data_IF_443201032137
#
_entry.id   IF_443201032137
#
_cell.length_a   1.000
_cell.length_b   1.000
_cell.length_c   1.000
_cell.angle_alpha   90.00
_cell.angle_beta   90.00
_cell.angle_gamma   90.00
#
_symmetry.space_group_name_H-M   'P 1'
#
loop_
_entity.id
_entity.type
_entity.pdbx_description
1 polymer ?
#
# COMPACT_ATOMS: atom_id res chain seq x y z
N UNK A 1 -9.43 9.00 15.05
CA UNK A 1 -9.22 8.05 14.07
C UNK A 1 -9.63 6.42 14.41
N UNK A 2 -10.36 6.17 15.19
CA UNK A 2 -10.85 4.92 15.95
C UNK A 2 -12.38 4.50 16.21
N UNK A 3 -13.10 5.43 15.43
CA UNK A 3 -14.92 4.80 14.94
C UNK A 3 -15.25 3.83 14.18
N UNK A 4 -13.98 3.92 13.11
CA UNK A 4 -14.30 3.15 11.88
C UNK A 4 -13.84 1.66 12.45
N UNK A 5 -12.64 1.33 12.62
CA UNK A 5 -12.29 -0.09 13.07
C UNK A 5 -13.93 -0.85 13.84
N UNK A 6 -14.35 0.03 14.69
CA UNK A 6 -15.04 -0.98 15.79
C UNK A 6 -16.16 -1.08 14.93
N UNK A 7 -16.83 -0.10 14.18
CA UNK A 7 -17.76 0.02 12.97
C UNK A 7 -17.95 -1.79 12.03
N UNK A 8 -16.79 -1.80 11.42
CA UNK A 8 -15.74 -2.73 10.34
C UNK A 8 -16.11 -3.89 11.30
N UNK A 9 -15.50 -3.75 12.36
CA UNK A 9 -15.81 -5.46 13.40
C UNK A 9 -17.27 -5.58 13.90
N UNK A 10 -17.69 -5.12 14.10
CA UNK A 10 -19.31 -5.23 14.27
C UNK A 10 -20.34 -5.72 13.00
N UNK A 11 -20.08 -5.06 11.98
CA UNK A 11 -20.54 -5.50 10.43
C UNK A 11 -19.93 -6.81 10.33
N UNK A 12 -18.71 -7.23 10.66
CA UNK A 12 -17.93 -8.35 10.52
C UNK A 12 -18.53 -9.88 11.31
N UNK A 13 -18.95 -9.16 12.53
CA UNK A 13 -19.20 -10.08 13.30
C UNK A 13 -21.18 -10.49 12.95
N UNK A 14 -21.33 -9.73 12.60
CA UNK A 14 -23.27 -10.23 12.12
C UNK A 14 -22.67 -10.52 10.51
N UNK A 15 -21.79 -10.65 9.71
CA UNK A 15 -21.46 -11.39 8.41
C UNK A 15 -21.56 -12.31 8.85
N UNK A 16 -21.03 -13.34 9.75
CA UNK A 16 -20.65 -14.43 10.33
C UNK A 16 -22.26 -15.17 10.85
N UNK A 17 -23.08 -14.74 10.60
CA UNK A 17 -24.59 -15.27 10.44
C UNK A 17 -25.04 -15.82 8.96
N UNK A 18 -24.23 -14.87 8.06
CA UNK A 18 -24.63 -15.15 6.21
C UNK A 18 -23.34 -15.85 6.58
N UNK A 19 -24.24 -16.82 5.44
CA UNK A 19 -23.27 -17.85 4.32
C UNK A 19 -22.72 -16.88 2.81
N UNK A 20 -23.86 -15.88 2.79
CA UNK A 20 -23.28 -15.28 1.77
C UNK A 20 -23.17 -13.78 1.73
N UNK A 21 -21.76 -12.84 1.19
CA UNK A 21 -22.19 -11.27 1.20
C UNK A 21 -21.53 -10.82 -0.33
N UNK A 22 -21.75 -9.89 -0.66
CA UNK A 22 -21.34 -9.18 -1.94
C UNK A 22 -21.46 -7.71 -1.80
N UNK A 23 -20.10 -7.37 -2.16
CA UNK A 23 -19.23 -6.00 -2.03
C UNK A 23 -19.14 -5.34 -3.50
N UNK A 24 -19.57 -4.00 -3.03
CA UNK A 24 -19.35 -3.39 -4.82
C UNK A 24 -19.16 -2.03 -3.89
N UNK A 25 -18.47 -1.30 -5.19
CA UNK A 25 -18.16 0.26 -5.20
C UNK A 25 -19.49 1.10 -4.65
N UNK A 26 -19.16 1.86 -3.98
CA UNK A 26 -20.38 3.02 -4.33
C UNK A 26 -20.00 4.31 -4.96
N UNK A 27 -20.85 4.63 -6.41
CA UNK A 27 -20.66 5.54 -6.89
C UNK A 27 -19.64 5.37 -8.25
N UNK A 28 -18.39 6.94 -7.82
CA UNK A 28 -17.29 6.80 -8.42
C UNK A 28 -16.14 6.58 -7.26
N UNK A 29 -16.45 6.37 -6.09
CA UNK A 29 -15.36 6.50 -4.76
C UNK A 29 -14.70 5.10 -4.82
N UNK A 30 -13.73 5.15 -4.19
CA UNK A 30 -13.09 3.67 -3.68
C UNK A 30 -13.52 2.85 -2.66
N UNK A 31 -14.31 3.37 -2.22
CA UNK A 31 -15.29 2.89 -0.85
C UNK A 31 -16.14 1.59 -1.37
N UNK A 32 -15.91 0.89 -0.84
CA UNK A 32 -16.84 -0.77 -0.53
C UNK A 32 -18.04 -0.65 0.15
N UNK A 33 -19.07 -0.85 -0.57
CA UNK A 33 -20.57 -1.06 0.55
C UNK A 33 -20.88 -2.15 0.19
N UNK A 34 -21.61 -3.01 1.53
CA UNK A 34 -22.73 -4.10 1.28
C UNK A 34 -23.67 -3.99 -0.08
N UNK A 35 -23.39 -4.51 -0.83
CA UNK A 35 -25.07 -4.84 -1.92
C UNK A 35 -25.96 -5.53 -1.20
N UNK A 36 -25.13 -6.64 -1.11
CA UNK A 36 -26.19 -7.28 -0.64
C UNK A 36 -25.78 -8.29 0.69
N UNK A 37 -26.68 -9.23 1.14
CA UNK A 37 -25.91 -10.52 2.12
C UNK A 37 -27.32 -11.12 2.37
N UNK A 38 -26.84 -12.80 2.66
CA UNK A 38 -28.10 -13.57 2.99
C UNK A 38 -27.30 -14.83 3.49
N UNK A 39 -28.43 -15.77 3.45
CA UNK A 39 -28.56 -17.80 3.77
C UNK A 39 -28.16 -18.39 2.54
N UNK A 40 -27.14 -18.18 1.83
CA UNK A 40 -27.29 -18.79 0.24
C UNK A 40 -25.71 -19.02 0.49
N UNK A 41 -25.67 -19.75 -1.01
CA UNK A 41 -23.99 -20.39 -1.23
C UNK A 41 -23.94 -20.42 -2.79
N UNK A 42 -23.07 -20.44 -3.05
CA UNK A 42 -22.35 -20.22 -4.13
C UNK A 42 -22.91 -19.99 -5.58
N UNK A 43 -24.49 -20.72 -5.75
CA UNK A 43 -25.61 -20.74 -6.80
C UNK A 43 -26.04 -19.63 -6.59
N UNK A 44 -26.56 -18.99 -5.46
CA UNK A 44 -27.59 -17.45 -5.25
C UNK A 44 -26.30 -16.36 -5.30
N UNK A 45 -25.31 -16.85 -4.93
CA UNK A 45 -24.37 -15.75 -5.71
C UNK A 45 -24.29 -14.89 -6.88
N UNK A 46 -23.78 -16.16 -7.50
CA UNK A 46 -23.94 -15.82 -9.28
C UNK A 46 -24.63 -15.45 -10.00
N UNK A 47 -26.28 -15.30 -9.06
CA UNK A 47 -27.23 -14.81 -9.82
C UNK A 47 -27.42 -13.26 -9.68
N UNK A 48 -26.23 -12.48 -8.43
CA UNK A 48 -26.70 -11.34 -8.08
C UNK A 48 -25.51 -10.54 -8.51
N UNK A 49 -24.59 -10.87 -9.53
CA UNK A 49 -23.83 -10.10 -10.20
C UNK A 49 -24.39 -9.70 -11.47
N UNK A 50 -23.57 -8.09 -11.28
CA UNK A 50 -23.90 -6.76 -12.40
C UNK A 50 -22.86 -6.63 -13.39
N UNK A 51 -23.15 -6.89 -14.54
CA UNK A 51 -22.29 -6.39 -15.65
C UNK A 51 -22.00 -4.98 -15.97
N UNK A 52 -22.50 -4.22 -15.33
CA UNK A 52 -22.00 -3.07 -15.07
C UNK A 52 -21.16 -2.38 -13.96
N UNK A 53 -21.18 -3.49 -13.15
CA UNK A 53 -20.13 -2.83 -12.07
C UNK A 53 -18.86 -3.97 -11.63
N UNK A 54 -18.13 -3.98 -10.44
CA UNK A 54 -17.22 -4.55 -9.93
C UNK A 54 -17.43 -4.42 -8.58
N UNK A 55 -17.63 -6.03 -8.44
CA UNK A 55 -18.03 -6.53 -7.60
C UNK A 55 -17.06 -7.69 -6.95
N UNK A 56 -17.05 -7.74 -5.12
CA UNK A 56 -16.42 -8.77 -4.57
C UNK A 56 -17.57 -9.57 -3.82
N UNK A 57 -17.58 -10.89 -4.16
CA UNK A 57 -18.36 -11.78 -4.14
C UNK A 57 -17.53 -13.09 -2.88
N UNK A 58 -18.50 -12.60 -1.45
CA UNK A 58 -17.79 -13.93 -0.38
C UNK A 58 -18.69 -14.65 -0.31
N UNK A 59 -18.44 -16.39 -0.33
CA UNK A 59 -19.79 -17.39 0.38
C UNK A 59 -18.83 -18.11 0.72
N UNK A 60 -19.43 -19.36 1.73
CA UNK A 60 -18.69 -20.66 2.08
C UNK A 60 -20.04 -21.65 0.99
N UNK A 61 -18.76 -22.61 0.95
CA UNK A 61 -19.77 -23.76 0.53
C UNK A 61 -19.23 -24.60 1.27
N UNK A 62 -20.40 -25.55 1.42
CA UNK A 62 -20.51 -26.77 2.64
C UNK A 62 -20.26 -27.72 1.93
N UNK A 63 -19.51 -28.44 1.93
CA UNK A 63 -18.99 -30.11 0.96
C UNK A 63 -19.70 -30.39 2.21
N UNK A 64 -20.34 -31.98 1.50
CA UNK A 64 -21.21 -32.93 2.39
C UNK A 64 -19.90 -33.95 3.25
N UNK A 65 -18.73 -33.93 2.51
CA UNK A 65 -17.53 -34.69 3.24
C UNK A 65 -16.83 -33.81 4.21
N UNK A 66 -16.73 -32.22 4.16
CA UNK A 66 -16.28 -31.56 4.98
C UNK A 66 -16.62 -30.96 6.39
N UNK A 67 -15.79 -31.37 7.28
CA UNK A 67 -16.29 -31.06 9.02
C UNK A 67 -16.51 -29.38 9.14
N UNK A 68 -15.41 -28.56 8.42
CA UNK A 68 -15.87 -27.40 8.31
C UNK A 68 -16.10 -26.67 7.15
N UNK A 69 -16.76 -25.52 6.90
CA UNK A 69 -17.05 -24.73 5.12
C UNK A 69 -15.79 -24.59 4.80
N UNK A 70 -15.74 -24.05 3.61
CA UNK A 70 -14.73 -23.67 2.50
C UNK A 70 -15.15 -22.28 2.51
N UNK A 71 -14.62 -21.73 2.12
CA UNK A 71 -14.64 -20.11 1.97
C UNK A 71 -14.06 -19.54 0.72
N UNK A 72 -14.86 -19.18 -0.36
CA UNK A 72 -14.20 -18.51 -1.82
C UNK A 72 -13.98 -17.22 -1.85
N UNK A 73 -13.58 -16.64 -2.13
CA UNK A 73 -13.95 -14.96 -2.84
C UNK A 73 -14.03 -15.01 -3.85
N UNK A 74 -14.69 -14.26 -4.69
CA UNK A 74 -14.86 -14.25 -6.11
C UNK A 74 -14.74 -12.62 -6.68
N UNK A 75 -13.40 -12.54 -7.30
CA UNK A 75 -13.17 -10.76 -7.75
C UNK A 75 -14.00 -10.56 -9.11
N UNK A 76 -15.10 -10.15 -9.12
CA UNK A 76 -16.46 -10.24 -10.49
C UNK A 76 -15.71 -8.67 -11.24
N UNK A 77 -15.46 -8.98 -12.41
CA UNK A 77 -15.13 -7.77 -13.17
C UNK A 77 -16.32 -7.63 -14.33
N UNK A 78 -17.58 -6.66 -13.96
CA UNK A 78 -18.24 -6.88 -15.18
C UNK A 78 -17.69 -6.41 -16.57
N UNK A 79 -18.48 -7.17 -17.88
CA UNK A 79 -17.92 -6.75 -18.97
C UNK A 79 -17.87 -5.20 -19.18
N UNK A 80 -19.12 -4.94 -18.78
CA UNK A 80 -19.92 -3.34 -19.15
C UNK A 80 -19.23 -2.23 -18.60
N UNK A 81 -18.53 -2.53 -17.77
CA UNK A 81 -17.42 -1.59 -16.69
C UNK A 81 -16.27 -0.87 -17.55
N UNK A 82 -16.05 -0.02 -17.84
CA UNK A 82 -15.03 1.03 -18.12
C UNK A 82 -13.65 0.95 -17.92
N UNK A 83 -12.83 0.42 -19.02
CA UNK A 83 -11.71 -0.14 -19.26
C UNK A 83 -10.65 0.54 -17.71
N UNK A 84 -11.02 1.75 -17.98
CA UNK A 84 -10.28 3.15 -16.56
C UNK A 84 -10.49 2.85 -15.64
N UNK A 85 -11.95 1.79 -15.22
CA UNK A 85 -12.02 1.76 -14.19
C UNK A 85 -11.75 0.18 -13.48
N UNK A 86 -11.96 -0.50 -14.37
CA UNK A 86 -10.60 -1.88 -14.17
C UNK A 86 -9.27 -2.08 -13.92
N UNK A 87 -8.78 -1.04 -14.85
CA UNK A 87 -7.21 -0.91 -14.21
C UNK A 87 -7.12 0.00 -13.03
N UNK A 88 -8.25 0.86 -12.60
CA UNK A 88 -7.60 1.46 -11.03
C UNK A 88 -8.29 0.46 -9.94
N UNK A 89 -9.17 -0.53 -9.91
CA UNK A 89 -9.45 -1.00 -9.15
C UNK A 89 -8.98 -2.53 -9.35
N UNK A 90 -8.01 -3.32 -10.15
CA UNK A 90 -7.19 -4.26 -10.37
C UNK A 90 -5.80 -4.41 -9.07
N UNK A 91 -5.35 -3.02 -8.87
CA UNK A 91 -4.41 -2.86 -7.49
C UNK A 91 -5.39 -3.57 -6.27
N UNK A 92 -6.68 -2.67 -6.14
CA UNK A 92 -7.21 -3.44 -5.01
C UNK A 92 -7.82 -4.65 -4.13
N UNK A 93 -7.45 -5.36 -5.41
CA UNK A 93 -8.33 -7.27 -5.27
C UNK A 93 -7.20 -7.60 -4.14
N UNK A 94 -5.92 -6.81 -4.23
CA UNK A 94 -4.87 -7.75 -3.00
C UNK A 94 -5.55 -7.17 -1.65
N UNK A 95 -5.27 -6.11 -1.48
CA UNK A 95 -5.80 -5.65 -0.18
C UNK A 95 -6.97 -6.33 0.28
N UNK A 96 -8.03 -6.19 -0.64
CA UNK A 96 -9.12 -7.44 -0.15
C UNK A 96 -9.62 -8.64 -0.01
N UNK A 97 -8.48 -9.08 -0.71
CA UNK A 97 -7.78 -10.77 -0.66
C UNK A 97 -7.47 -10.78 0.92
N UNK A 98 -6.91 -9.98 1.06
CA UNK A 98 -5.55 -10.05 2.08
C UNK A 98 -6.61 -9.44 3.47
N UNK A 99 -7.27 -8.72 3.40
CA UNK A 99 -8.55 -8.38 4.65
C UNK A 99 -9.30 -9.98 4.97
N UNK A 100 -9.91 -10.33 3.88
CA UNK A 100 -11.03 -11.90 4.08
C UNK A 100 -9.64 -12.98 4.30
N UNK A 101 -8.24 -12.77 4.01
CA UNK A 101 -7.35 -13.74 4.67
C UNK A 101 -7.30 -14.01 6.06
N UNK A 102 -6.58 -12.67 6.66
CA UNK A 102 -6.37 -12.17 8.07
C UNK A 102 -7.54 -12.03 9.23
N UNK A 103 -8.51 -11.31 8.52
CA UNK A 103 -9.44 -10.97 9.56
C UNK A 103 -10.70 -12.12 9.54
N UNK A 104 -10.72 -13.86 8.82
CA UNK A 104 -11.26 -14.68 9.31
C UNK A 104 -10.40 -15.63 9.80
N UNK A 105 -11.08 -15.85 10.80
CA UNK A 105 -10.23 -17.37 11.52
C UNK A 105 -9.73 -18.60 10.75
N UNK A 106 -10.43 -18.91 9.39
CA UNK A 106 -10.10 -19.63 8.75
C UNK A 106 -9.94 -18.77 7.43
N UNK A 107 -9.26 -18.43 6.82
CA UNK A 107 -8.99 -17.42 5.56
C UNK A 107 -9.73 -17.98 4.98
N UNK A 108 -10.06 -17.20 3.45
CA UNK A 108 -10.33 -17.89 2.01
C UNK A 108 -9.24 -19.17 1.46
N UNK A 109 -10.09 -20.24 1.53
CA UNK A 109 -9.73 -21.25 0.62
C UNK A 109 -9.43 -21.15 -1.14
N UNK A 110 -10.28 -19.90 -1.43
CA UNK A 110 -9.71 -20.13 -2.94
C UNK A 110 -10.18 -18.94 -3.79
N UNK A 111 -9.35 -18.26 -5.00
CA UNK A 111 -10.17 -16.79 -5.44
C UNK A 111 -10.37 -17.05 -6.20
N UNK A 112 -11.50 -16.54 -7.07
CA UNK A 112 -11.86 -17.16 -8.21
C UNK A 112 -11.93 -15.25 -9.05
N UNK A 113 -11.19 -15.31 -10.54
CA UNK A 113 -11.22 -14.24 -11.10
C UNK A 113 -12.68 -14.62 -11.81
N UNK A 114 -13.52 -13.43 -12.20
CA UNK A 114 -14.68 -14.09 -13.14
C UNK A 114 -15.14 -12.69 -14.18
N UNK A 115 -15.67 -12.89 -14.97
CA UNK A 115 -16.29 -11.37 -15.97
C UNK A 115 -17.56 -11.87 -16.43
N UNK A 116 -17.87 -13.40 -16.27
CA UNK A 116 -19.11 -13.97 -16.35
C UNK A 116 -19.60 -15.13 -16.12
N UNK A 117 -20.92 -15.20 -15.57
CA UNK A 117 -21.18 -16.65 -14.79
C UNK A 117 -20.88 -18.25 -14.96
N UNK A 118 -20.15 -17.91 -16.35
CA UNK A 118 -19.35 -19.35 -17.25
C UNK A 118 -18.29 -19.55 -16.41
N UNK A 119 -17.85 -18.19 -16.39
CA UNK A 119 -16.07 -18.37 -15.27
C UNK A 119 -16.29 -19.22 -13.92
N UNK A 120 -17.85 -19.01 -13.14
CA UNK A 120 -18.06 -19.51 -11.93
C UNK A 120 -18.84 -20.96 -11.97
N UNK A 121 -18.04 -21.92 -12.72
CA UNK A 121 -18.49 -23.38 -12.33
C UNK A 121 -18.48 -24.44 -11.37
N UNK A 122 -19.58 -24.19 -10.35
CA UNK A 122 -19.27 -25.16 -9.31
C UNK A 122 -18.48 -26.82 -9.21
N UNK A 123 -18.33 -27.07 -10.04
CA UNK A 123 -17.47 -28.18 -10.69
C UNK A 123 -16.25 -28.11 -10.57
N UNK A 124 -15.99 -27.03 -11.08
CA UNK A 124 -14.20 -26.76 -11.64
C UNK A 124 -13.88 -26.04 -10.09
N UNK A 125 -14.84 -25.50 -9.30
CA UNK A 125 -14.39 -25.10 -7.63
C UNK A 125 -14.04 -25.72 -6.78
N UNK A 126 -15.44 -26.88 -7.08
CA UNK A 126 -15.45 -27.94 -5.80
C UNK A 126 -13.80 -28.57 -6.23
N UNK A 127 -13.73 -28.84 -7.77
CA UNK A 127 -12.20 -29.81 -7.78
C UNK A 127 -11.55 -28.95 -7.45
N UNK A 128 -11.23 -27.68 -7.44
CA UNK A 128 -9.81 -27.12 -7.31
C UNK A 128 -9.61 -27.24 -6.02
N UNK A 129 -10.66 -26.98 -5.28
CA UNK A 129 -10.86 -26.98 -3.20
C UNK A 129 -10.16 -28.71 -2.89
N UNK A 130 -10.70 -29.31 -3.63
CA UNK A 130 -10.62 -31.00 -3.49
C UNK A 130 -8.63 -31.20 -3.92
N UNK A 131 -8.47 -30.88 -5.09
CA UNK A 131 -6.82 -31.33 -5.27
C UNK A 131 -6.00 -30.71 -4.21
N UNK A 132 -5.98 -30.09 -3.51
CA UNK A 132 -4.90 -30.25 -2.36
C UNK A 132 -4.48 -28.87 -3.14
N UNK A 133 -4.58 -28.01 -3.61
CA UNK A 133 -3.39 -26.75 -4.29
C UNK A 133 -4.02 -25.01 -3.03
N UNK A 134 -2.94 -24.99 -1.83
CA UNK A 134 -3.49 -24.29 -1.36
C UNK A 134 -3.81 -22.96 -1.55
N UNK A 135 -3.82 -21.26 -1.52
CA UNK A 135 -5.20 -20.51 -1.91
C UNK A 135 -4.64 -20.27 -3.17
N UNK A 136 -5.34 -20.83 -4.00
CA UNK A 136 -4.91 -20.36 -5.79
C UNK A 136 -4.86 -19.04 -6.03
N UNK A 137 -4.23 -18.51 -5.83
CA UNK A 137 -3.71 -16.94 -5.68
C UNK A 137 -4.05 -16.53 -7.14
N UNK A 138 -4.79 -16.24 -7.26
CA UNK A 138 -5.00 -15.18 -8.43
C UNK A 138 -3.59 -14.59 -9.73
N UNK A 139 -3.26 -15.22 -10.88
CA UNK A 139 -2.11 -15.23 -11.44
C UNK A 139 -1.56 -13.65 -10.92
N UNK A 140 -2.13 -12.23 -10.55
CA UNK A 140 -1.84 -11.07 -10.00
C UNK A 140 -1.74 -10.96 -8.68
N UNK A 141 -2.39 -12.07 -7.88
CA UNK A 141 -1.62 -12.45 -6.55
C UNK A 141 -0.68 -13.43 -6.50
N UNK A 142 -0.73 -14.65 -7.00
CA UNK A 142 0.63 -14.78 -7.46
C UNK A 142 2.03 -14.29 -8.08
N UNK A 143 1.53 -12.95 -8.53
CA UNK A 143 3.27 -11.75 -9.14
C UNK A 143 3.22 -11.09 -7.81
N UNK A 144 1.94 -11.19 -6.43
CA UNK A 144 2.20 -10.41 -5.73
C UNK A 144 3.11 -11.37 -4.45
N UNK A 145 2.81 -12.18 -4.23
CA UNK A 145 3.74 -13.07 -2.74
C UNK A 145 5.43 -13.09 -3.38
N UNK A 146 5.72 -12.48 -2.78
CA UNK A 146 7.39 -12.69 -2.46
C UNK A 146 7.37 -13.87 -1.94
N UNK A 147 8.28 -14.62 -2.73
CA UNK A 147 9.03 -16.02 -2.74
C UNK A 147 9.13 -16.47 -1.40
N UNK A 148 8.66 -15.89 -0.02
CA UNK A 148 8.71 -16.07 1.20
C UNK A 148 8.30 -17.06 2.24
N UNK A 149 6.88 -17.55 1.48
CA UNK A 149 5.85 -18.68 1.94
C UNK A 149 5.71 -20.00 1.61
N UNK A 150 6.74 -20.05 0.71
CA UNK A 150 6.50 -21.54 0.37
C UNK A 150 7.58 -22.62 0.80
N UNK A 151 7.91 -21.87 2.10
CA UNK A 151 9.07 -23.20 2.65
C UNK A 151 8.32 -23.28 4.79
N UNK A 152 7.16 -23.35 4.54
CA UNK A 152 6.42 -23.13 5.97
C UNK A 152 6.37 -24.84 6.45
N UNK A 153 6.58 -25.83 5.87
CA UNK A 153 6.57 -26.82 6.35
C UNK A 153 7.03 -28.59 6.39
N UNK A 154 7.21 -28.79 7.63
CA UNK A 154 8.40 -30.10 7.72
C UNK A 154 9.54 -30.07 7.82
N UNK A 155 10.18 -29.68 9.04
CA UNK A 155 11.93 -30.08 9.15
C UNK A 155 11.37 -31.67 9.78
N UNK A 156 11.94 -32.16 8.96
CA UNK A 156 12.83 -33.44 9.01
C UNK A 156 14.27 -33.33 8.82
N UNK A 157 14.80 -33.18 9.98
CA UNK A 157 16.59 -33.13 9.97
C UNK A 157 17.21 -33.75 8.84
N UNK A 158 17.81 -33.18 7.71
CA UNK A 158 18.27 -33.64 7.08
C UNK A 158 19.53 -32.52 5.93
N UNK A 159 20.10 -32.18 5.96
CA UNK A 159 22.05 -31.55 5.51
C UNK A 159 21.25 -31.32 4.19
N UNK A 160 20.81 -30.17 4.21
CA UNK A 160 20.82 -29.72 2.60
C UNK A 160 22.26 -28.70 2.30
N UNK A 161 23.01 -28.86 1.17
CA UNK A 161 24.06 -28.48 0.98
C UNK A 161 24.19 -26.84 0.69
N UNK A 162 24.63 -25.88 1.03
CA UNK A 162 24.72 -24.49 1.04
C UNK A 162 24.83 -24.32 -0.82
N UNK A 163 23.97 -23.66 -1.80
CA UNK A 163 24.20 -23.22 -2.90
C UNK A 163 24.76 -22.33 -2.34
N UNK A 164 26.11 -22.09 -2.89
CA UNK A 164 26.53 -20.96 -2.46
C UNK A 164 26.44 -19.74 -3.75
N UNK A 165 25.93 -20.22 -5.16
CA UNK A 165 25.47 -19.48 -5.85
C UNK A 165 23.67 -17.99 -5.47
N UNK A 166 22.80 -18.87 -4.61
CA UNK A 166 22.27 -18.50 -4.19
C UNK A 166 22.26 -17.65 -3.03
N UNK A 167 23.15 -17.49 -2.03
CA UNK A 167 23.68 -16.94 -1.70
C UNK A 167 24.29 -15.53 -2.02
N UNK A 168 25.22 -15.68 -2.97
CA UNK A 168 25.89 -14.81 -3.65
C UNK A 168 24.72 -13.55 -4.68
N UNK A 169 23.87 -14.04 -5.15
CA UNK A 169 22.79 -13.29 -5.48
C UNK A 169 21.63 -12.43 -4.22
N UNK A 170 21.99 -12.98 -3.18
CA UNK A 170 20.72 -12.29 -2.23
C UNK A 170 21.64 -10.88 -1.82
N UNK A 171 23.27 -11.49 -1.84
CA UNK A 171 23.81 -10.50 -1.03
C UNK A 171 23.82 -8.86 -2.07
N UNK A 172 24.54 -8.99 -3.18
CA UNK A 172 24.62 -8.16 -4.42
C UNK A 172 23.27 -7.71 -4.61
N UNK A 173 21.80 -7.99 -4.24
CA UNK A 173 20.43 -7.13 -4.48
C UNK A 173 20.71 -6.33 -3.27
N UNK A 174 21.06 -6.68 -2.16
CA UNK A 174 20.64 -5.76 -0.78
C UNK A 174 21.78 -4.69 -0.96
N UNK A 175 23.18 -5.16 -1.20
CA UNK A 175 24.03 -3.63 -1.97
C UNK A 175 23.65 -2.78 -2.74
N UNK A 176 22.95 -3.60 -3.54
CA UNK A 176 22.64 -2.58 -4.82
C UNK A 176 21.37 -1.59 -4.57
N UNK A 177 20.98 -2.03 -3.58
CA UNK A 177 19.85 -1.27 -3.31
C UNK A 177 20.50 -0.19 -1.88
N UNK A 178 21.07 -0.72 -1.07
CA UNK A 178 21.85 0.38 -0.13
C UNK A 178 22.95 1.03 -1.02
N UNK A 179 23.52 1.26 -1.92
CA UNK A 179 24.62 1.71 -2.53
C UNK A 179 24.02 2.85 -3.27
N UNK A 180 22.94 2.48 -3.54
CA UNK A 180 21.94 3.46 -4.37
C UNK A 180 21.38 4.28 -3.59
N UNK A 181 20.57 4.04 -2.37
CA UNK A 181 19.95 4.62 -1.46
C UNK A 181 20.94 5.66 -0.89
N UNK A 182 22.38 5.35 -0.20
CA UNK A 182 23.31 5.91 0.36
C UNK A 182 24.08 7.20 -1.10
N UNK A 183 24.17 6.53 -1.90
CA UNK A 183 24.36 7.76 -3.30
C UNK A 183 23.64 8.95 -2.95
N UNK A 184 22.15 8.52 -3.21
CA UNK A 184 20.95 9.71 -3.45
C UNK A 184 21.05 10.54 -1.98
N UNK A 185 21.23 9.75 -0.76
CA UNK A 185 21.36 11.03 0.53
C UNK A 185 22.72 11.39 0.69
N UNK A 186 23.91 11.14 -0.35
CA UNK A 186 24.69 12.06 -0.09
C UNK A 186 24.83 13.09 -1.29
N UNK A 187 23.99 12.77 -2.40
CA UNK A 187 23.49 13.72 -3.07
C UNK A 187 22.93 14.95 -2.57
N UNK A 188 21.76 14.49 -1.72
CA UNK A 188 21.15 15.13 -1.33
C UNK A 188 21.83 16.06 0.19
N UNK A 189 22.31 15.79 0.59
CA UNK A 189 23.35 16.09 1.68
C UNK A 189 24.19 17.03 0.80
N UNK A 190 24.87 17.08 0.47
CA UNK A 190 25.75 18.15 -0.69
C UNK A 190 24.97 19.15 -1.07
N UNK A 191 23.64 19.01 -1.63
CA UNK A 191 22.94 20.26 -2.07
C UNK A 191 22.27 20.91 -0.88
N UNK A 192 22.18 20.16 0.39
CA UNK A 192 22.12 20.85 1.58
C UNK A 192 23.16 21.49 1.87
N UNK A 193 23.81 20.99 2.15
CA UNK A 193 25.65 21.91 2.72
C UNK A 193 25.96 23.18 1.28
N UNK A 194 25.59 23.08 0.27
CA UNK A 194 25.92 24.00 -0.52
C UNK A 194 24.71 25.29 -0.36
N UNK A 195 23.60 24.93 -0.27
CA UNK A 195 22.59 25.72 0.49
C UNK A 195 22.95 26.25 1.65
N UNK A 196 23.34 25.69 2.58
CA UNK A 196 23.72 26.18 3.71
C UNK A 196 24.74 27.56 4.02
N UNK A 197 25.69 26.62 2.66
CA UNK A 197 26.83 28.03 2.69
C UNK A 197 27.15 29.37 1.70
N UNK A 198 25.92 29.15 0.96
CA UNK A 198 25.74 29.91 0.34
C UNK A 198 24.80 30.91 0.43
N UNK A 199 23.93 30.36 1.62
CA UNK A 199 22.38 31.50 2.68
C UNK A 199 23.94 32.08 3.38
N UNK A 200 24.96 31.30 4.15
CA UNK A 200 26.00 31.79 4.84
C UNK A 200 26.45 33.08 4.90
N UNK A 201 27.27 32.88 3.58
CA UNK A 201 27.76 33.85 2.57
C UNK A 201 27.12 35.18 2.17
N UNK A 202 25.47 35.02 1.93
CA UNK A 202 24.86 36.29 1.72
C UNK A 202 24.53 36.52 3.12
N UNK A 203 24.40 36.11 4.11
CA UNK A 203 24.60 36.50 5.26
C UNK A 203 25.50 37.67 5.97
N UNK A 204 26.93 37.11 5.90
CA UNK A 204 28.18 37.38 5.42
C UNK A 204 28.52 38.89 4.89
N UNK A 205 28.24 38.70 3.75
CA UNK A 205 28.06 40.31 2.54
C UNK A 205 27.44 41.24 2.71
N UNK A 206 26.12 40.86 3.93
CA UNK A 206 25.27 41.40 3.53
C UNK A 206 25.49 42.34 5.02
N UNK A 207 26.19 41.27 5.85
CA UNK A 207 26.21 42.10 7.55
C UNK A 207 27.59 43.24 7.38
N UNK A 208 28.56 42.72 6.52
CA UNK A 208 29.73 43.37 6.44
C UNK A 208 29.33 45.13 5.54
N UNK A 209 28.45 45.02 4.86
CA UNK A 209 27.71 46.23 4.26
C UNK A 209 27.72 46.86 5.23
N UNK A 210 26.75 46.30 6.13
CA UNK A 210 25.87 47.31 7.18
C UNK A 210 26.72 47.70 8.11
N UNK A 211 27.56 47.39 8.31
CA UNK A 211 29.03 47.49 9.28
C UNK A 211 29.81 49.02 8.59
N UNK A 212 30.01 48.69 7.09
CA UNK A 212 30.63 49.54 6.72
C UNK A 212 29.83 50.58 6.73
N UNK A 213 28.57 50.71 5.85
CA UNK A 213 28.19 51.96 6.12
C UNK A 213 27.74 52.68 7.68
N UNK A 214 27.55 51.64 8.46
CA UNK A 214 27.75 52.43 9.84
C UNK A 214 29.06 53.31 10.61
N UNK A 215 30.25 52.46 10.35
CA UNK A 215 31.30 52.87 10.43
C UNK A 215 31.40 54.71 9.40
N UNK A 216 31.19 54.31 8.39
CA UNK A 216 30.92 56.02 7.85
C UNK A 216 30.18 56.94 8.19
N UNK A 217 28.54 56.49 8.70
CA UNK A 217 28.02 57.44 9.43
C UNK A 217 28.17 57.93 10.60
N UNK A 218 29.43 56.89 11.25
CA UNK A 218 29.78 57.40 12.62
C UNK A 218 30.87 58.31 12.12
N UNK A 219 31.86 58.17 11.06
CA UNK A 219 32.68 59.23 10.85
C UNK A 219 32.02 60.09 10.51
N UNK A 220 31.43 60.24 9.70
CA UNK A 220 30.27 61.58 9.58
C UNK A 220 30.20 62.41 10.53
N UNK A 221 29.77 61.59 11.67
CA UNK A 221 29.12 61.83 12.81
C UNK A 221 30.35 62.80 13.74
N UNK A 222 31.47 62.19 14.29
CA UNK A 222 33.04 62.44 14.50
C UNK A 222 33.29 63.47 14.12
N UNK A 223 33.57 63.87 12.19
CA UNK A 223 33.79 65.13 11.60
C UNK A 223 33.06 66.01 12.13
N UNK A 224 31.70 66.00 12.29
CA UNK A 224 30.94 66.85 12.15
C UNK A 224 30.95 67.56 13.24
N UNK A 225 30.87 66.97 14.82
CA UNK A 225 30.85 66.93 15.81
C UNK A 225 32.89 68.00 15.87
N UNK A 226 33.33 67.31 15.37
CA UNK A 226 34.86 67.93 15.97
C UNK A 226 34.76 69.44 14.94
N UNK A 227 34.19 69.37 14.13
CA UNK A 227 33.93 71.04 13.35
C UNK A 227 32.69 72.12 14.09
N UNK A 228 31.84 71.06 15.01
CA UNK A 228 31.14 71.75 15.82
C UNK A 228 32.16 72.30 17.32
N UNK A 229 33.07 71.95 17.78
CA UNK A 229 33.56 72.06 19.09
C UNK A 229 35.15 72.52 18.14
N UNK A 230 35.62 72.62 17.28
CA UNK A 230 36.38 73.89 16.79
C UNK A 230 35.84 75.56 16.58
N UNK A 231 34.69 75.34 16.21
CA UNK A 231 34.02 76.32 15.80
C UNK A 231 33.24 77.55 17.37
N UNK A 232 33.24 76.22 18.21
CA UNK A 232 32.57 76.68 19.70
C UNK A 232 34.15 76.92 20.64
N UNK A 233 35.35 76.65 20.11
CA UNK A 233 36.17 77.30 21.04
C UNK A 233 37.41 78.56 20.15
N UNK A 234 36.73 78.86 18.86
CA UNK A 234 37.00 80.48 18.20
C UNK A 234 36.04 81.41 18.27
N UNK A 235 34.75 81.18 19.21
CA UNK A 235 33.91 82.37 20.04
C UNK A 235 34.16 82.43 21.02
#
# INVERSE_FOLDING_TARGET
MTQNILVYLIVFRSVFVFFRALYTYEDDSNDLVLASSGDGGLAEIMVTFDNSRIMYGFCSLKEATAALPRYILINWVGEDVPDARKCACASHVATIAEFFQVGLNKGVDIIINASSMDDIDPSAIGQRLTNGTGPSASPVLSRLRTKDEENAEHVGTTYQKTNAEIEMKRINREEFWEQAKREEELRKEEERKKAVEERQRFEEERMELERKEQEEREKRYRERERQIEEHRQEL
#
